data_IF_470824066578
#
_entry.id   IF_470824066578
#
_cell.length_a   1.000
_cell.length_b   1.000
_cell.length_c   1.000
_cell.angle_alpha   90.00
_cell.angle_beta   90.00
_cell.angle_gamma   90.00
#
_symmetry.space_group_name_H-M   'P 1'
#
loop_
_entity.id
_entity.type
_entity.pdbx_description
1 polymer ?
#
# COMPACT_ATOMS: atom_id res chain seq x y z
N UNK A 1 10.36 -50.97 -9.86
CA UNK A 1 9.75 -49.70 -10.03
C UNK A 1 9.78 -49.02 -8.93
N UNK A 2 10.52 -48.21 -8.31
CA UNK A 2 10.32 -47.70 -6.50
C UNK A 2 10.08 -45.85 -7.20
N UNK A 3 8.84 -45.69 -6.64
CA UNK A 3 8.01 -44.36 -7.27
C UNK A 3 8.64 -43.38 -5.56
N UNK A 4 9.27 -42.21 -6.20
CA UNK A 4 9.08 -41.24 -5.56
C UNK A 4 9.03 -40.57 -5.21
N UNK A 5 8.63 -40.14 -3.88
CA UNK A 5 7.55 -39.40 -3.42
C UNK A 5 8.22 -37.68 -2.87
N UNK A 6 7.94 -36.70 -3.84
CA UNK A 6 8.67 -35.28 -3.83
C UNK A 6 7.80 -34.58 -2.65
N UNK A 7 8.62 -34.54 -1.88
CA UNK A 7 7.44 -33.61 -0.54
C UNK A 7 8.08 -32.29 -0.91
N UNK A 8 7.10 -31.68 -1.63
CA UNK A 8 7.05 -30.31 -1.63
C UNK A 8 6.86 -29.56 -0.52
N UNK A 9 7.74 -29.36 0.69
CA UNK A 9 7.41 -28.48 2.08
C UNK A 9 6.97 -27.16 1.62
N UNK A 10 6.03 -27.27 1.91
CA UNK A 10 5.10 -25.52 2.03
C UNK A 10 5.92 -24.08 2.61
N UNK A 11 6.91 -23.93 1.60
CA UNK A 11 7.48 -22.20 1.53
C UNK A 11 6.44 -21.19 1.96
N UNK A 12 6.99 -20.79 3.24
CA UNK A 12 6.20 -19.66 3.70
C UNK A 12 6.03 -18.26 2.93
N UNK A 13 5.12 -17.46 2.24
CA UNK A 13 5.74 -16.24 1.79
C UNK A 13 6.43 -15.85 2.35
N UNK A 14 7.77 -15.50 1.42
CA UNK A 14 9.22 -14.62 1.72
C UNK A 14 8.80 -13.36 1.76
N UNK A 15 9.03 -13.00 3.12
CA UNK A 15 8.47 -11.49 2.84
C UNK A 15 9.42 -10.67 2.82
N UNK A 16 9.18 -9.93 1.67
CA UNK A 16 9.56 -8.81 0.50
C UNK A 16 9.32 -7.63 1.45
N UNK A 17 10.74 -7.13 2.12
CA UNK A 17 10.89 -5.90 2.59
C UNK A 17 10.59 -5.14 1.85
N UNK A 18 9.29 -3.92 1.70
CA UNK A 18 9.24 -2.63 1.05
C UNK A 18 10.29 -1.58 1.24
N UNK A 19 10.88 -1.49 0.44
CA UNK A 19 11.95 -0.69 0.19
C UNK A 19 11.70 0.78 0.73
N UNK A 20 12.96 0.94 1.97
CA UNK A 20 12.68 2.15 2.25
C UNK A 20 13.35 3.16 1.52
N UNK A 21 13.03 4.45 1.00
CA UNK A 21 13.45 5.48 0.29
C UNK A 21 14.92 5.73 0.87
N UNK A 22 14.59 5.50 2.01
CA UNK A 22 16.23 6.95 3.19
C UNK A 22 15.37 8.24 3.40
N UNK A 23 13.76 8.42 2.97
CA UNK A 23 13.62 9.35 3.89
C UNK A 23 12.71 9.35 4.89
N UNK A 24 12.34 8.67 5.56
CA UNK A 24 12.34 8.09 6.74
C UNK A 24 10.60 7.42 7.28
N UNK A 25 10.01 7.17 6.19
CA UNK A 25 8.41 6.94 6.02
C UNK A 25 8.73 5.68 5.15
N UNK A 26 8.12 4.45 5.62
CA UNK A 26 7.84 3.46 5.06
C UNK A 26 6.57 2.57 5.27
N UNK A 27 5.67 1.80 3.81
CA UNK A 27 4.82 1.44 4.06
C UNK A 27 4.53 -0.51 5.21
N UNK A 28 4.24 -0.25 6.02
CA UNK A 28 4.35 -1.40 6.91
C UNK A 28 3.14 -2.33 6.56
N UNK A 29 2.10 -1.97 6.27
CA UNK A 29 0.60 -2.95 5.93
C UNK A 29 -0.30 -2.06 4.88
N UNK A 30 -1.11 -3.16 3.91
CA UNK A 30 -2.07 -2.68 3.96
C UNK A 30 -2.74 -3.29 3.44
N UNK A 31 -4.44 -3.12 2.88
CA UNK A 31 -5.08 -4.38 3.22
C UNK A 31 -6.45 -3.58 2.84
N UNK A 32 -7.24 -4.16 1.78
CA UNK A 32 -8.85 -3.95 0.88
C UNK A 32 -9.81 -4.49 2.67
N UNK A 33 -10.59 -3.70 2.19
CA UNK A 33 -11.50 -3.96 3.59
C UNK A 33 -13.16 -3.58 3.04
N UNK A 34 -13.63 -4.88 2.66
CA UNK A 34 -14.67 -5.44 2.15
C UNK A 34 -15.73 -4.70 2.63
N UNK A 35 -15.73 -4.76 3.98
CA UNK A 35 -16.83 -4.66 4.91
C UNK A 35 -17.72 -3.14 4.84
N UNK A 36 -17.58 -2.13 4.37
CA UNK A 36 -18.15 -1.13 4.00
C UNK A 36 -18.11 -0.33 3.06
N UNK A 37 -19.63 -0.22 2.09
CA UNK A 37 -19.18 0.67 0.91
C UNK A 37 -19.00 2.33 1.52
N UNK A 38 -18.24 3.07 0.67
CA UNK A 38 -17.50 2.91 0.06
C UNK A 38 -15.90 2.11 0.53
N UNK A 39 -16.00 0.81 -0.21
CA UNK A 39 -14.79 0.00 -0.43
C UNK A 39 -13.22 1.26 -0.20
N UNK A 40 -12.56 0.42 0.95
CA UNK A 40 -11.11 1.25 1.26
C UNK A 40 -10.54 0.63 1.54
N UNK A 41 -8.86 1.14 1.51
CA UNK A 41 -7.74 0.32 1.99
C UNK A 41 -7.42 1.37 3.59
N UNK A 42 -7.26 0.31 4.31
CA UNK A 42 -6.68 0.19 5.60
C UNK A 42 -4.90 0.12 5.31
N UNK A 43 -4.56 1.41 5.67
CA UNK A 43 -2.97 1.38 5.42
C UNK A 43 -2.05 1.84 7.01
N UNK A 44 -0.99 0.97 6.84
CA UNK A 44 -0.05 1.44 8.33
C UNK A 44 1.45 2.04 7.44
N UNK A 45 1.84 3.29 8.04
CA UNK A 45 3.49 3.36 7.79
C UNK A 45 4.19 3.42 9.19
N UNK A 46 5.30 3.68 9.56
CA UNK A 46 6.18 3.36 10.30
C UNK A 46 6.76 4.85 10.18
N UNK A 47 7.21 6.16 10.49
CA UNK A 47 8.21 7.21 10.40
C UNK A 47 9.04 7.16 10.93
N UNK A 48 9.64 8.51 11.09
CA UNK A 48 11.16 9.11 12.53
C UNK A 48 11.10 10.05 12.22
N UNK A 49 11.92 11.07 12.77
CA UNK A 49 11.72 12.77 13.31
C UNK A 49 11.77 13.24 11.74
N UNK A 50 13.01 13.03 10.55
CA UNK A 50 13.22 13.51 9.68
C UNK A 50 11.78 13.13 8.45
N UNK A 51 11.13 12.45 8.99
CA UNK A 51 9.88 12.18 7.66
C UNK A 51 9.73 13.35 7.48
N UNK A 52 8.73 13.19 6.50
CA UNK A 52 8.30 14.83 5.85
C UNK A 52 6.68 15.03 6.99
N UNK A 53 6.53 16.29 7.03
CA UNK A 53 5.27 16.31 8.12
C UNK A 53 4.05 15.86 6.88
N UNK A 54 3.71 15.53 5.60
CA UNK A 54 2.61 15.43 4.88
C UNK A 54 3.06 14.36 4.05
N UNK A 55 1.82 13.81 3.38
CA UNK A 55 2.17 13.21 2.69
C UNK A 55 0.82 12.88 1.57
N UNK A 56 0.71 12.84 0.28
CA UNK A 56 -0.43 12.65 -0.57
C UNK A 56 -0.34 10.86 -0.56
N UNK A 57 -1.64 10.09 -0.31
CA UNK A 57 -1.66 8.65 -0.88
C UNK A 57 -2.49 8.63 -1.98
N UNK A 58 -1.46 7.60 -3.28
CA UNK A 58 -1.91 6.96 -4.71
C UNK A 58 -2.26 5.69 -4.69
N UNK A 59 -2.85 5.45 -5.53
CA UNK A 59 -2.72 3.86 -6.07
C UNK A 59 -2.12 3.90 -7.26
N UNK A 60 -1.69 2.92 -7.67
CA UNK A 60 -0.78 2.88 -8.96
C UNK A 60 -0.90 1.82 -9.50
N UNK A 61 -1.94 1.82 -10.64
CA UNK A 61 -1.96 -0.23 -11.30
C UNK A 61 -0.70 -0.46 -11.96
N UNK A 62 -0.59 -1.79 -11.81
CA UNK A 62 0.75 -2.50 -12.05
C UNK A 62 0.78 -2.58 -13.66
N UNK A 63 -0.41 -2.49 -14.13
CA UNK A 63 0.13 -3.21 -15.59
C UNK A 63 -0.17 -1.68 -16.52
N UNK A 64 -1.10 -1.04 -16.35
CA UNK A 64 -1.61 0.37 -17.41
C UNK A 64 -0.50 1.54 -16.62
N UNK A 65 0.16 0.89 -15.54
CA UNK A 65 0.77 2.14 -15.08
C UNK A 65 0.51 3.67 -14.33
N UNK A 66 -0.97 3.12 -14.45
CA UNK A 66 -2.02 4.42 -14.35
C UNK A 66 -2.18 5.12 -12.74
N UNK A 67 -2.17 6.38 -12.26
CA UNK A 67 -2.16 6.41 -10.90
C UNK A 67 -3.61 7.10 -10.51
N UNK A 68 -4.22 7.49 -9.55
CA UNK A 68 -4.93 7.97 -8.82
C UNK A 68 -4.52 8.22 -7.40
N UNK A 69 -4.89 9.80 -7.04
CA UNK A 69 -4.52 10.35 -6.36
C UNK A 69 -6.07 10.08 -5.23
N UNK A 70 -5.54 9.19 -3.83
CA UNK A 70 -6.80 8.75 -3.49
C UNK A 70 -6.91 10.32 -1.65
N UNK A 71 -5.97 10.50 -1.63
CA UNK A 71 -6.18 11.25 -0.63
C UNK A 71 -4.76 12.90 -1.00
N UNK A 72 -5.24 13.73 -0.90
CA UNK A 72 -4.34 14.43 -1.21
C UNK A 72 -3.34 15.13 -0.34
N UNK A 73 -3.40 15.30 0.89
CA UNK A 73 -2.99 15.62 2.26
C UNK A 73 -3.18 14.76 3.49
N UNK A 74 -2.52 13.62 3.74
CA UNK A 74 -2.35 13.07 5.46
C UNK A 74 -1.47 13.85 6.21
N UNK A 75 -1.26 13.86 7.39
CA UNK A 75 -0.38 14.19 8.02
C UNK A 75 0.62 12.88 8.82
N UNK A 76 1.70 12.87 8.68
CA UNK A 76 2.22 11.75 8.91
C UNK A 76 2.51 11.45 10.26
N UNK A 77 2.15 12.43 11.36
CA UNK A 77 1.98 11.99 12.75
C UNK A 77 1.05 12.12 12.99
N UNK A 78 -0.29 12.66 12.32
CA UNK A 78 -1.77 12.60 12.69
C UNK A 78 -2.49 11.35 13.17
N UNK A 79 -1.83 10.59 12.85
CA UNK A 79 -3.05 9.17 12.59
C UNK A 79 -2.44 8.34 13.87
N UNK A 80 -1.61 8.45 14.18
CA UNK A 80 -0.97 7.46 15.66
C UNK A 80 -0.10 7.82 16.44
N UNK A 81 0.99 6.71 16.82
CA UNK A 81 1.48 7.32 17.98
C UNK A 81 3.01 6.69 18.12
N UNK A 82 3.77 6.40 18.67
CA UNK A 82 5.20 5.88 18.76
C UNK A 82 6.02 5.53 17.27
N UNK A 83 5.76 6.70 16.51
CA UNK A 83 6.36 6.59 15.22
C UNK A 83 5.94 5.69 14.17
N UNK A 84 4.38 5.59 14.45
CA UNK A 84 3.36 4.83 13.66
C UNK A 84 2.39 5.47 13.44
N UNK A 85 1.65 5.21 11.89
CA UNK A 85 0.70 6.18 11.60
C UNK A 85 -0.24 4.90 11.10
N UNK A 86 -1.73 4.99 11.30
CA UNK A 86 -2.63 4.14 10.42
C UNK A 86 -3.79 4.75 10.04
N UNK A 87 -4.25 4.35 8.20
CA UNK A 87 -5.46 5.31 8.51
C UNK A 87 -6.14 4.74 7.26
N UNK A 88 -7.15 4.90 6.79
CA UNK A 88 -7.81 4.29 5.56
C UNK A 88 -8.64 5.71 4.78
N UNK A 89 -8.54 5.05 3.69
CA UNK A 89 -8.84 6.20 2.18
C UNK A 89 -9.45 5.08 1.57
N UNK A 90 -10.52 5.55 0.67
CA UNK A 90 -11.56 5.41 -0.39
C UNK A 90 -11.47 4.77 -1.29
N UNK A 91 -11.53 3.49 -2.33
CA UNK A 91 -10.56 3.12 -3.29
C UNK A 91 -11.83 2.92 -4.48
N UNK A 92 -13.03 3.82 -4.75
CA UNK A 92 -14.18 3.53 -5.17
C UNK A 92 -13.44 3.77 -6.75
N UNK A 93 -12.54 4.71 -7.35
CA UNK A 93 -11.68 5.25 -8.25
C UNK A 93 -11.49 3.42 -8.89
N UNK A 94 -11.47 2.62 -8.38
CA UNK A 94 -10.91 1.33 -8.89
C UNK A 94 -11.63 0.28 -9.31
N UNK A 95 -13.36 0.81 -8.49
CA UNK A 95 -14.45 -0.38 -8.86
C UNK A 95 -14.16 -0.65 -10.59
N UNK A 96 -14.11 0.12 -11.26
CA UNK A 96 -13.74 -0.07 -12.88
C UNK A 96 -12.73 -0.63 -13.27
N UNK A 97 -11.95 -0.59 -12.62
CA UNK A 97 -9.97 -1.11 -13.12
C UNK A 97 -10.07 -2.29 -11.85
N UNK A 98 -10.99 -3.14 -12.10
CA UNK A 98 -9.98 -4.50 -11.11
C UNK A 98 -8.65 -4.70 -11.57
N UNK A 99 -7.66 -4.90 -10.66
CA UNK A 99 -6.50 -5.01 -11.00
C UNK A 99 -5.30 -5.29 -9.71
N UNK A 100 -4.02 -5.19 -10.33
CA UNK A 100 -2.84 -5.65 -9.01
C UNK A 100 -2.38 -3.95 -8.69
N UNK A 101 -2.20 -3.81 -7.55
CA UNK A 101 -1.79 -2.19 -7.50
C UNK A 101 -0.93 -1.93 -6.55
N UNK A 102 -0.12 -0.75 -6.34
CA UNK A 102 0.11 -0.31 -5.60
C UNK A 102 0.53 0.73 -5.09
N UNK A 103 0.45 0.90 -3.71
CA UNK A 103 -0.09 2.03 -2.57
C UNK A 103 1.01 3.44 -2.47
N UNK A 104 1.41 4.21 -2.59
CA UNK A 104 2.18 5.26 -2.98
C UNK A 104 2.33 6.55 -1.44
N UNK A 105 3.10 6.68 -1.03
CA UNK A 105 3.01 7.88 -0.20
C UNK A 105 4.01 8.62 -0.89
N UNK A 106 3.58 9.56 -1.35
CA UNK A 106 3.88 11.23 -2.54
C UNK A 106 4.39 12.01 -1.30
N UNK A 107 5.21 12.66 -1.77
CA UNK A 107 5.53 14.19 -1.90
C UNK A 107 3.82 15.21 -2.17
N UNK A 108 3.04 16.17 -1.39
CA UNK A 108 2.14 16.86 -1.78
C UNK A 108 1.97 17.57 -2.76
N UNK A 109 3.64 18.62 -3.23
CA UNK A 109 3.59 19.49 -4.15
C UNK A 109 4.57 18.74 -5.69
N UNK A 110 4.82 17.51 -5.15
CA UNK A 110 5.62 16.90 -6.12
C UNK A 110 5.26 15.09 -6.33
N UNK A 111 4.40 14.55 -6.89
CA UNK A 111 3.90 13.53 -7.11
C UNK A 111 4.84 12.69 -8.06
N UNK A 112 5.52 12.67 -7.93
CA UNK A 112 7.04 12.23 -8.50
C UNK A 112 7.53 11.85 -7.79
N UNK A 113 8.00 12.47 -6.42
CA UNK A 113 8.68 12.46 -5.07
C UNK A 113 8.01 11.15 -4.29
N UNK A 114 8.12 9.22 -4.71
CA UNK A 114 8.01 8.56 -3.91
C UNK A 114 8.55 8.43 -2.43
N UNK A 115 8.14 8.34 -1.28
CA UNK A 115 8.62 8.30 -0.44
C UNK A 115 8.33 6.79 -0.01
N UNK A 116 7.46 6.62 0.03
CA UNK A 116 6.90 4.67 0.26
C UNK A 116 6.14 4.35 -0.92
N UNK A 117 6.88 3.09 -1.05
CA UNK A 117 5.67 2.26 -2.24
C UNK A 117 5.54 0.64 -1.14
N UNK A 118 4.38 0.51 -1.59
CA UNK A 118 3.93 -0.95 -0.76
C UNK A 118 4.13 -2.08 -1.35
N UNK A 119 3.95 -3.57 -1.14
CA UNK A 119 3.69 -4.70 -1.79
C UNK A 119 2.61 -4.49 -2.40
N UNK A 120 2.46 -4.98 -4.14
CA UNK A 120 1.26 -5.06 -4.85
C UNK A 120 0.22 -6.06 -4.36
N UNK A 121 -1.04 -5.48 -3.90
CA UNK A 121 -2.13 -6.20 -3.95
C UNK A 121 -3.50 -6.34 -4.61
N UNK A 122 -4.22 -7.16 -4.79
CA UNK A 122 -5.16 -7.33 -5.65
C UNK A 122 -6.50 -6.69 -5.64
N UNK A 123 -7.28 -6.15 -6.19
CA UNK A 123 -8.53 -5.16 -6.50
C UNK A 123 -9.38 -5.89 -6.56
N UNK A 124 -10.79 -6.67 -6.46
CA UNK A 124 -11.10 -7.40 -7.49
C UNK A 124 -12.55 -6.74 -7.33
N UNK A 125 -13.68 -7.11 -8.64
CA UNK A 125 -14.74 -6.15 -8.73
C UNK A 125 -15.52 -5.95 -7.72
N UNK A 126 -15.36 -7.92 -6.71
CA UNK A 126 -16.59 -8.28 -6.37
C UNK A 126 -16.32 -8.01 -5.33
N UNK A 127 -14.84 -6.90 -4.73
CA UNK A 127 -15.11 -6.35 -3.18
C UNK A 127 -14.88 -4.86 -3.32
N UNK A 128 -16.33 -4.37 -4.45
CA UNK A 128 -17.16 -3.01 -4.25
C UNK A 128 -18.51 -3.25 -4.32
#
# INVERSE_FOLDING_TARGET
>A
MASSNVNIGSRSPKSTKSKDSGNGISITSVSVVKKGHPTAIKYSWAFHDKSPDYFAVLIKDVASKNAWVLDGKVSTRGHGHRYKGKYSVDISVAEYYPGKYVLLLVDIRDHDNVFATSKDFDVKKWDF
#
